data_IF_469854737616
#
_entry.id   IF_469854737616
#
_cell.length_a   1.000
_cell.length_b   1.000
_cell.length_c   1.000
_cell.angle_alpha   90.00
_cell.angle_beta   90.00
_cell.angle_gamma   90.00
#
_symmetry.space_group_name_H-M   'P 1'
#
loop_
_entity.id
_entity.type
_entity.pdbx_description
1 polymer ?
#
# COMPACT_ATOMS: atom_id res chain seq x y z
N UNK A 1 -103.94 121.25 29.11
CA UNK A 1 -104.04 119.81 29.77
C UNK A 1 -103.81 119.01 28.48
N UNK A 2 -103.74 119.26 27.25
CA UNK A 2 -102.86 119.08 26.25
C UNK A 2 -101.89 118.55 26.72
N UNK A 3 -100.90 119.12 26.69
CA UNK A 3 -99.07 118.86 26.79
C UNK A 3 -98.48 118.04 28.23
N UNK A 4 -99.48 117.63 28.93
CA UNK A 4 -99.21 116.55 29.74
C UNK A 4 -99.74 115.24 29.62
N UNK A 5 -100.43 115.01 28.78
CA UNK A 5 -100.90 113.93 28.49
C UNK A 5 -100.06 113.13 26.89
N UNK A 6 -99.47 114.17 26.44
CA UNK A 6 -98.39 113.62 25.03
C UNK A 6 -96.68 113.54 26.04
N UNK A 7 -96.26 114.21 27.28
CA UNK A 7 -95.64 113.40 27.70
C UNK A 7 -95.52 112.88 28.32
N UNK A 8 -97.06 112.38 29.13
CA UNK A 8 -97.15 110.97 29.77
C UNK A 8 -97.22 109.97 28.50
N UNK A 9 -97.28 109.85 27.05
CA UNK A 9 -97.36 108.67 26.26
C UNK A 9 -96.21 108.33 25.47
N UNK A 10 -95.58 109.50 25.61
CA UNK A 10 -93.96 109.88 25.28
C UNK A 10 -93.16 108.70 26.54
N UNK A 11 -93.52 108.95 27.89
CA UNK A 11 -92.75 108.61 28.66
C UNK A 11 -92.78 106.65 28.75
N UNK A 12 -94.38 106.49 28.50
CA UNK A 12 -94.46 105.49 28.25
C UNK A 12 -93.76 104.47 26.80
N UNK A 13 -93.98 104.91 25.87
CA UNK A 13 -93.57 104.72 25.14
C UNK A 13 -91.87 104.45 24.86
N UNK A 14 -91.12 105.19 25.36
CA UNK A 14 -89.50 105.52 25.95
C UNK A 14 -89.30 104.26 26.78
N UNK A 15 -90.08 103.75 27.75
CA UNK A 15 -90.21 102.70 28.94
C UNK A 15 -89.90 101.52 28.11
N UNK A 16 -90.70 101.33 27.39
CA UNK A 16 -91.24 100.27 26.20
C UNK A 16 -90.12 99.61 25.48
N UNK A 17 -90.00 100.76 25.14
CA UNK A 17 -88.68 100.46 23.69
C UNK A 17 -87.46 100.37 25.02
N UNK A 18 -86.99 101.11 25.92
CA UNK A 18 -85.66 100.50 26.83
C UNK A 18 -86.36 99.22 27.42
N UNK A 19 -87.15 98.91 27.87
CA UNK A 19 -87.38 97.10 28.10
C UNK A 19 -87.31 96.31 27.15
N UNK A 20 -87.46 96.61 25.66
CA UNK A 20 -87.59 95.73 24.55
C UNK A 20 -86.11 95.92 24.42
N UNK A 21 -85.06 97.15 24.59
CA UNK A 21 -83.64 96.86 23.94
C UNK A 21 -82.94 96.21 25.58
N UNK A 22 -83.48 96.11 26.48
CA UNK A 22 -82.94 95.39 27.71
C UNK A 22 -82.94 93.97 26.97
N UNK A 23 -84.46 93.42 26.95
CA UNK A 23 -84.28 92.09 26.75
C UNK A 23 -83.93 91.81 25.67
N UNK A 24 -83.80 92.25 24.49
CA UNK A 24 -82.82 91.84 23.52
C UNK A 24 -81.39 92.10 23.70
N UNK A 25 -80.77 93.09 24.27
CA UNK A 25 -79.35 92.71 24.90
C UNK A 25 -79.18 91.85 25.79
N UNK A 26 -80.14 91.46 26.82
CA UNK A 26 -80.04 90.24 27.28
C UNK A 26 -80.30 88.62 26.48
N UNK A 27 -80.89 88.40 25.54
CA UNK A 27 -80.83 87.58 24.79
C UNK A 27 -79.35 87.45 23.74
N UNK A 28 -78.87 88.45 23.36
CA UNK A 28 -77.78 88.92 22.96
C UNK A 28 -76.41 88.17 24.14
N UNK A 29 -76.74 88.97 25.03
CA UNK A 29 -75.73 88.36 26.24
C UNK A 29 -75.89 86.90 26.55
N UNK A 30 -76.97 86.13 26.35
CA UNK A 30 -77.04 84.86 26.99
C UNK A 30 -76.53 84.08 25.49
N UNK A 31 -77.35 84.32 24.06
CA UNK A 31 -76.44 83.70 23.19
C UNK A 31 -74.54 83.95 22.87
N UNK A 32 -74.09 84.95 23.61
CA UNK A 32 -72.81 85.16 23.42
C UNK A 32 -72.07 84.04 24.73
N UNK A 33 -72.51 83.68 25.42
CA UNK A 33 -72.26 83.30 27.17
C UNK A 33 -72.58 81.54 26.15
N UNK A 34 -73.40 81.16 25.61
CA UNK A 34 -73.30 80.14 25.15
C UNK A 34 -72.50 79.98 24.20
N UNK A 35 -72.39 80.11 22.96
CA UNK A 35 -70.68 80.50 22.29
C UNK A 35 -69.79 80.30 22.51
N UNK A 36 -69.59 81.19 23.97
CA UNK A 36 -67.77 81.43 24.24
C UNK A 36 -67.81 79.96 25.56
N UNK A 37 -69.17 79.54 25.99
CA UNK A 37 -69.01 78.11 26.87
C UNK A 37 -69.30 76.95 25.60
N UNK A 38 -69.57 77.00 24.64
CA UNK A 38 -69.10 76.03 23.28
C UNK A 38 -67.86 75.79 22.76
N UNK A 39 -67.34 77.37 23.07
CA UNK A 39 -65.62 77.42 22.32
C UNK A 39 -64.60 76.62 23.55
N UNK A 40 -64.99 77.16 24.59
CA UNK A 40 -63.95 76.35 25.83
C UNK A 40 -64.55 75.19 25.59
N UNK A 41 -65.18 73.88 25.78
CA UNK A 41 -65.52 72.61 25.35
C UNK A 41 -64.85 72.29 24.16
N UNK A 42 -64.98 73.36 23.19
CA UNK A 42 -64.32 73.13 21.80
C UNK A 42 -62.62 72.89 22.45
N UNK A 43 -62.00 73.77 22.72
CA UNK A 43 -60.82 73.78 23.49
C UNK A 43 -60.37 72.94 23.74
N UNK A 44 -60.97 72.80 25.45
CA UNK A 44 -60.57 71.61 26.20
C UNK A 44 -60.40 70.04 25.28
N UNK A 45 -61.62 69.88 24.55
CA UNK A 45 -61.52 68.51 24.13
C UNK A 45 -60.27 68.60 23.30
N UNK A 46 -59.87 69.81 22.56
CA UNK A 46 -58.32 69.85 21.74
C UNK A 46 -57.29 69.43 22.15
N UNK A 47 -57.25 70.36 23.62
CA UNK A 47 -56.04 70.14 24.27
C UNK A 47 -56.06 67.98 25.13
N UNK A 48 -57.45 67.66 25.23
CA UNK A 48 -57.16 66.29 25.45
C UNK A 48 -56.56 65.48 24.36
N UNK A 49 -56.42 66.23 22.58
CA UNK A 49 -56.49 65.59 21.45
C UNK A 49 -54.94 65.53 21.38
N UNK A 50 -54.45 66.71 21.78
CA UNK A 50 -53.27 67.01 21.66
C UNK A 50 -52.26 66.21 22.58
N UNK A 51 -52.61 66.09 23.96
CA UNK A 51 -51.94 65.44 24.68
C UNK A 51 -51.87 63.86 24.41
N UNK A 52 -52.94 63.45 23.93
CA UNK A 52 -53.03 61.90 23.04
C UNK A 52 -52.18 61.70 22.58
N UNK A 53 -52.63 62.44 21.30
CA UNK A 53 -51.21 62.60 20.36
C UNK A 53 -50.00 62.97 20.53
N UNK A 54 -49.36 63.73 21.68
CA UNK A 54 -48.16 63.80 22.01
C UNK A 54 -47.67 62.79 23.00
N UNK A 55 -48.83 61.80 23.49
CA UNK A 55 -48.37 60.61 24.24
C UNK A 55 -48.26 58.98 23.19
N UNK A 56 -49.13 59.30 21.81
CA UNK A 56 -48.35 58.19 20.69
C UNK A 56 -47.41 58.74 19.70
N UNK A 57 -47.09 59.70 19.89
CA UNK A 57 -45.75 60.27 19.42
C UNK A 57 -44.29 60.00 19.98
N UNK A 58 -44.58 60.33 21.37
CA UNK A 58 -43.10 59.77 22.23
C UNK A 58 -43.22 58.35 22.26
N UNK A 59 -44.49 57.55 22.33
CA UNK A 59 -44.29 55.84 22.40
C UNK A 59 -43.73 55.61 20.50
N UNK A 60 -44.09 56.37 19.74
CA UNK A 60 -43.71 55.29 18.01
C UNK A 60 -41.84 55.50 18.62
N UNK A 61 -41.58 56.64 18.87
CA UNK A 61 -40.48 57.80 19.05
C UNK A 61 -39.63 56.32 19.50
N UNK A 62 -40.02 55.97 20.66
CA UNK A 62 -39.27 55.07 21.93
C UNK A 62 -39.21 53.50 21.00
N UNK A 63 -40.46 52.99 20.29
CA UNK A 63 -40.81 51.94 19.77
C UNK A 63 -39.32 51.98 18.67
N UNK A 64 -39.51 53.08 17.52
CA UNK A 64 -38.49 53.26 16.51
C UNK A 64 -37.22 52.92 16.63
N UNK A 65 -36.78 53.64 18.16
CA UNK A 65 -35.50 53.39 18.80
C UNK A 65 -35.20 51.86 18.77
N UNK A 66 -36.14 50.79 19.74
CA UNK A 66 -36.08 49.55 19.96
C UNK A 66 -35.99 49.13 18.64
N UNK A 67 -36.33 49.09 17.83
CA UNK A 67 -36.14 48.32 16.22
C UNK A 67 -35.18 48.74 15.73
N UNK A 68 -34.74 49.71 15.96
CA UNK A 68 -33.08 50.24 15.01
C UNK A 68 -32.30 49.50 16.32
N UNK A 69 -32.20 49.12 17.36
CA UNK A 69 -31.30 48.13 18.26
C UNK A 69 -31.24 46.66 18.12
N UNK A 70 -33.00 46.46 17.46
CA UNK A 70 -32.99 44.97 17.50
C UNK A 70 -32.22 44.97 16.15
N UNK A 71 -32.93 45.29 15.29
CA UNK A 71 -32.18 45.83 13.62
C UNK A 71 -30.49 45.88 13.52
N UNK A 72 -29.78 46.44 14.54
CA UNK A 72 -28.43 46.31 14.74
C UNK A 72 -27.81 45.20 15.27
N UNK A 73 -28.55 44.98 16.43
CA UNK A 73 -28.24 43.32 16.68
C UNK A 73 -28.33 42.16 15.53
N UNK A 74 -29.52 42.63 15.05
CA UNK A 74 -29.50 41.28 14.10
C UNK A 74 -28.57 41.21 12.65
N UNK A 75 -28.14 42.26 12.24
CA UNK A 75 -26.87 42.60 11.33
C UNK A 75 -25.31 41.95 11.98
N UNK A 76 -25.49 42.32 13.14
CA UNK A 76 -24.03 41.47 14.05
C UNK A 76 -24.58 40.02 14.06
N UNK A 77 -25.73 39.61 14.36
CA UNK A 77 -25.72 37.98 13.96
C UNK A 77 -26.00 37.64 12.86
N UNK A 78 -25.98 38.65 12.02
CA UNK A 78 -25.67 37.93 10.92
C UNK A 78 -24.38 37.74 9.87
N UNK A 79 -23.28 38.71 10.26
CA UNK A 79 -21.99 38.52 10.43
C UNK A 79 -21.11 37.93 10.99
N UNK A 80 -21.62 37.37 12.24
CA UNK A 80 -21.16 36.13 12.86
C UNK A 80 -21.70 35.01 12.16
N UNK A 81 -22.57 34.90 12.17
CA UNK A 81 -23.33 33.44 10.85
C UNK A 81 -22.65 33.57 9.75
N UNK A 82 -22.28 34.25 9.22
CA UNK A 82 -21.11 34.21 7.58
C UNK A 82 -19.98 34.10 8.20
N UNK A 83 -19.31 34.23 8.62
CA UNK A 83 -17.81 33.89 9.80
C UNK A 83 -18.02 32.51 9.94
N UNK A 84 -19.03 31.87 10.74
CA UNK A 84 -18.76 30.99 10.87
C UNK A 84 -18.97 29.99 10.05
N UNK A 85 -20.23 30.07 8.50
CA UNK A 85 -20.33 29.56 7.33
C UNK A 85 -19.02 29.27 6.47
N UNK A 86 -18.11 30.57 6.36
CA UNK A 86 -16.90 30.76 5.74
C UNK A 86 -15.51 29.61 6.86
N UNK A 87 -15.80 29.37 7.82
CA UNK A 87 -14.60 28.33 8.61
C UNK A 87 -15.57 27.28 8.24
N UNK A 88 -16.68 26.89 8.43
CA UNK A 88 -17.05 25.62 7.99
C UNK A 88 -16.61 25.33 6.54
N UNK A 89 -16.75 26.35 5.74
CA UNK A 89 -16.75 25.86 4.26
C UNK A 89 -14.94 25.60 3.87
N UNK A 90 -13.93 26.26 4.81
CA UNK A 90 -12.76 25.98 4.80
C UNK A 90 -12.31 24.66 5.26
N UNK A 91 -13.59 24.02 6.35
CA UNK A 91 -12.93 22.64 7.01
C UNK A 91 -13.45 21.92 6.36
N UNK A 92 -14.89 22.63 5.70
CA UNK A 92 -14.85 20.76 4.14
C UNK A 92 -13.86 20.84 2.88
N UNK A 93 -13.25 22.03 2.76
CA UNK A 93 -12.44 21.58 1.69
C UNK A 93 -11.29 20.61 1.93
N UNK A 94 -10.74 21.40 3.59
CA UNK A 94 -9.50 20.61 4.25
C UNK A 94 -10.08 18.90 4.30
N UNK A 95 -11.10 18.57 4.67
CA UNK A 95 -11.34 17.24 4.50
C UNK A 95 -11.58 16.63 3.09
N UNK A 96 -12.33 17.45 1.86
CA UNK A 96 -12.23 16.63 1.21
C UNK A 96 -10.69 16.42 0.14
N UNK A 97 -9.76 17.27 0.49
CA UNK A 97 -8.49 17.04 0.24
C UNK A 97 -7.94 16.10 0.92
N UNK A 98 -8.25 15.78 2.05
CA UNK A 98 -7.67 14.26 2.92
C UNK A 98 -8.68 12.90 2.76
N UNK A 99 -9.87 12.83 1.81
CA UNK A 99 -10.17 12.38 1.49
C UNK A 99 -9.96 11.77 -0.02
N UNK A 100 -9.43 12.79 -0.87
CA UNK A 100 -9.05 12.73 -2.03
C UNK A 100 -7.46 11.80 -1.95
N UNK A 101 -6.51 12.32 -0.80
CA UNK A 101 -5.07 11.42 -0.42
C UNK A 101 -5.87 10.19 0.42
N UNK A 102 -6.33 10.17 1.04
CA UNK A 102 -6.80 8.70 1.45
C UNK A 102 -7.36 7.89 0.50
N UNK A 103 -8.15 8.69 -0.93
CA UNK A 103 -8.30 7.54 -1.60
C UNK A 103 -7.31 7.28 -2.21
N UNK A 104 -6.31 8.06 -2.92
CA UNK A 104 -5.23 7.46 -3.81
C UNK A 104 -4.35 6.61 -2.71
N UNK A 105 -3.93 7.00 -1.52
CA UNK A 105 -3.35 6.07 -0.76
C UNK A 105 -4.21 4.49 -1.18
N UNK A 106 -5.75 4.72 -0.62
CA UNK A 106 -5.79 3.27 -0.80
C UNK A 106 -6.01 2.20 -2.52
N UNK A 107 -5.77 3.05 -3.53
CA UNK A 107 -5.65 2.99 -4.94
C UNK A 107 -4.27 2.37 -5.13
N UNK A 108 -3.40 3.09 -4.46
CA UNK A 108 -1.98 2.51 -4.62
C UNK A 108 -2.08 1.24 -3.97
N UNK A 109 -2.26 0.82 -2.68
CA UNK A 109 -2.70 -0.19 -1.61
C UNK A 109 -3.15 -1.40 -2.39
N UNK A 110 -4.35 -1.57 -2.91
CA UNK A 110 -4.44 -2.25 -3.45
C UNK A 110 -3.93 -2.62 -5.14
N UNK A 111 -3.36 -1.83 -6.04
CA UNK A 111 -2.41 -2.04 -6.64
C UNK A 111 -1.16 -2.94 -6.22
N UNK A 112 -0.58 -2.61 -4.94
CA UNK A 112 0.43 -3.41 -4.58
C UNK A 112 -0.28 -4.51 -3.54
N UNK A 113 -1.08 -5.02 -3.24
CA UNK A 113 -1.92 -6.32 -3.38
C UNK A 113 -2.01 -6.88 -4.02
N UNK A 114 -2.97 -6.44 -5.37
CA UNK A 114 -2.73 -7.28 -6.33
C UNK A 114 -1.44 -7.58 -6.98
N UNK A 115 -0.60 -6.80 -7.39
CA UNK A 115 0.76 -7.70 -7.48
C UNK A 115 1.69 -8.36 -6.56
N UNK A 116 1.24 -8.15 -5.12
CA UNK A 116 1.79 -9.21 -3.64
C UNK A 116 1.01 -10.84 -4.35
N UNK A 117 -0.47 -10.57 -4.68
CA UNK A 117 -1.23 -12.13 -4.97
C UNK A 117 -0.53 -12.67 -6.21
N UNK A 118 -0.55 -11.52 -7.46
CA UNK A 118 0.45 -12.49 -8.66
C UNK A 118 2.14 -13.07 -8.58
N UNK A 119 2.84 -12.66 -7.37
CA UNK A 119 3.75 -13.18 -6.95
C UNK A 119 3.77 -14.38 -6.53
N UNK A 120 2.86 -14.16 -5.22
CA UNK A 120 2.28 -15.43 -4.66
C UNK A 120 1.96 -16.43 -5.61
N UNK A 121 1.07 -16.31 -6.43
CA UNK A 121 0.41 -17.02 -7.05
C UNK A 121 2.02 -17.46 -8.30
N UNK A 122 2.54 -17.12 -8.69
CA UNK A 122 3.87 -17.12 -9.28
C UNK A 122 4.91 -18.06 -8.88
N UNK A 123 4.99 -17.85 -7.24
CA UNK A 123 5.92 -18.69 -6.76
C UNK A 123 5.55 -19.88 -6.31
N UNK A 124 4.03 -20.26 -5.81
CA UNK A 124 3.26 -21.23 -5.40
C UNK A 124 3.46 -22.13 -6.60
N UNK A 125 3.55 -21.85 -8.62
CA UNK A 125 3.48 -22.85 -9.47
C UNK A 125 5.09 -23.24 -9.84
N UNK A 126 5.95 -22.13 -9.21
CA UNK A 126 7.09 -22.26 -9.38
C UNK A 126 7.62 -23.82 -7.83
N UNK A 127 6.99 -23.43 -6.82
CA UNK A 127 6.97 -24.76 -6.15
C UNK A 127 6.54 -26.14 -6.56
N UNK A 128 5.63 -26.31 -7.00
CA UNK A 128 5.19 -27.38 -7.55
C UNK A 128 5.51 -27.40 -8.87
N UNK A 129 6.16 -27.04 -9.42
CA UNK A 129 7.41 -27.06 -10.46
C UNK A 129 8.35 -27.79 -9.97
N UNK A 130 8.98 -27.37 -9.15
CA UNK A 130 10.36 -27.73 -8.31
C UNK A 130 9.70 -29.00 -7.90
N UNK A 131 8.57 -29.04 -6.94
CA UNK A 131 8.45 -30.69 -6.01
C UNK A 131 8.18 -32.14 -7.20
N UNK A 132 7.39 -31.63 -8.53
CA UNK A 132 7.50 -32.73 -9.90
C UNK A 132 8.75 -32.86 -9.95
N UNK A 133 9.55 -31.94 -10.17
CA UNK A 133 10.73 -32.44 -10.98
C UNK A 133 12.05 -33.19 -10.00
N UNK A 134 11.61 -33.13 -8.62
CA UNK A 134 12.18 -33.51 -7.36
C UNK A 134 11.62 -34.67 -7.42
N UNK A 135 10.21 -34.97 -7.59
CA UNK A 135 9.65 -36.39 -7.40
C UNK A 135 10.30 -37.24 -8.68
N UNK A 136 10.73 -36.72 -9.88
CA UNK A 136 10.96 -37.29 -11.06
C UNK A 136 12.44 -37.53 -10.62
N UNK A 137 13.42 -36.66 -10.62
CA UNK A 137 14.82 -37.50 -9.89
C UNK A 137 15.12 -37.87 -8.80
N UNK A 138 13.83 -38.24 -7.59
CA UNK A 138 14.05 -39.07 -6.99
C UNK A 138 13.65 -40.75 -7.57
N UNK A 139 13.11 -40.75 -8.50
CA UNK A 139 12.35 -42.05 -8.90
C UNK A 139 14.03 -42.53 -10.18
N UNK A 140 14.28 -41.41 -10.81
CA UNK A 140 15.63 -41.22 -11.85
C UNK A 140 16.54 -42.62 -10.63
N UNK A 141 16.96 -41.74 -9.53
CA UNK A 141 17.69 -42.39 -8.92
C UNK A 141 17.57 -43.34 -8.10
N UNK A 142 16.76 -43.97 -7.76
CA UNK A 142 16.38 -45.26 -7.20
C UNK A 142 16.55 -46.16 -8.60
N UNK A 143 15.96 -45.86 -9.90
CA UNK A 143 16.37 -46.51 -10.84
C UNK A 143 17.76 -46.49 -11.51
N UNK A 144 18.49 -46.02 -11.29
CA UNK A 144 19.90 -45.83 -11.60
C UNK A 144 20.60 -46.85 -9.83
N UNK A 145 20.14 -46.16 -9.25
CA UNK A 145 20.75 -47.67 -7.68
C UNK A 145 20.39 -48.94 -8.50
N UNK A 146 19.20 -49.32 -8.51
CA UNK A 146 18.28 -50.96 -9.25
C UNK A 146 19.24 -51.38 -10.31
N UNK A 147 19.85 -50.37 -11.24
CA UNK A 147 20.63 -50.67 -11.74
C UNK A 147 21.91 -51.06 -11.97
N UNK A 148 22.41 -50.10 -10.86
CA UNK A 148 23.92 -50.59 -10.71
C UNK A 148 23.65 -51.95 -9.69
N UNK A 149 22.97 -51.90 -8.42
CA UNK A 149 22.96 -53.58 -8.32
C UNK A 149 22.94 -54.49 -8.45
N UNK A 150 22.05 -54.49 -9.76
CA UNK A 150 22.02 -55.68 -10.66
C UNK A 150 23.47 -55.92 -11.24
N UNK A 151 24.15 -55.01 -11.62
CA UNK A 151 25.04 -54.84 -12.84
C UNK A 151 26.39 -55.41 -11.41
N UNK A 152 26.15 -54.88 -10.49
CA UNK A 152 27.62 -55.39 -8.82
C UNK A 152 26.82 -56.56 -9.41
N UNK A 153 25.51 -57.33 -8.93
CA UNK A 153 25.34 -58.73 -8.66
C UNK A 153 25.67 -59.90 -10.11
N UNK A 154 25.30 -59.27 -11.20
CA UNK A 154 26.23 -59.92 -12.00
C UNK A 154 27.30 -59.86 -12.51
N UNK A 155 28.49 -59.28 -12.54
CA UNK A 155 30.03 -58.97 -11.78
C UNK A 155 30.31 -59.91 -11.20
N UNK A 156 29.57 -60.08 -9.48
CA UNK A 156 29.53 -61.08 -8.94
C UNK A 156 29.77 -62.82 -9.36
N UNK A 157 28.66 -62.81 -10.39
CA UNK A 157 28.45 -63.98 -10.76
C UNK A 157 29.25 -64.50 -11.72
N UNK A 158 29.94 -63.32 -12.47
CA UNK A 158 31.09 -63.85 -13.54
C UNK A 158 31.89 -63.94 -12.66
N UNK A 159 32.07 -63.45 -11.75
CA UNK A 159 33.73 -63.23 -11.04
C UNK A 159 33.77 -64.64 -10.27
N UNK A 160 32.40 -65.21 -9.96
CA UNK A 160 32.06 -66.49 -9.04
C UNK A 160 32.80 -67.96 -10.15
N UNK A 161 32.16 -67.65 -11.11
CA UNK A 161 32.67 -68.47 -12.15
C UNK A 161 33.78 -68.51 -12.57
N UNK A 162 34.54 -67.32 -13.27
CA UNK A 162 35.85 -67.36 -13.10
C UNK A 162 36.70 -68.23 -12.37
N UNK A 163 36.17 -67.60 -10.93
CA UNK A 163 37.23 -68.85 -9.51
C UNK A 163 36.75 -69.70 -9.76
N UNK A 164 35.56 -70.44 -10.38
CA UNK A 164 35.30 -72.13 -10.57
C UNK A 164 36.07 -72.45 -11.73
N UNK A 165 36.32 -71.77 -12.80
CA UNK A 165 36.86 -71.82 -13.76
C UNK A 165 38.39 -72.12 -13.54
N UNK A 166 39.20 -71.14 -12.76
CA UNK A 166 40.55 -71.28 -11.86
C UNK A 166 40.84 -72.24 -11.82
N UNK A 167 40.26 -72.59 -10.40
CA UNK A 167 39.82 -73.63 -9.90
C UNK A 167 39.75 -75.26 -10.19
N UNK A 168 38.99 -74.89 -11.64
CA UNK A 168 39.40 -76.43 -12.42
C UNK A 168 40.20 -76.28 -13.36
N UNK A 169 40.79 -75.02 -13.81
CA UNK A 169 41.94 -75.04 -14.81
C UNK A 169 43.33 -75.46 -13.61
N UNK A 170 43.37 -75.07 -12.54
CA UNK A 170 44.17 -75.61 -11.26
C UNK A 170 44.30 -77.58 -11.14
N UNK A 171 43.62 -77.97 -11.14
CA UNK A 171 43.42 -79.24 -10.96
C UNK A 171 43.47 -79.98 -12.04
N UNK A 172 43.24 -79.54 -13.64
CA UNK A 172 43.66 -80.16 -14.55
C UNK A 172 45.18 -79.79 -14.93
N UNK A 173 45.87 -78.97 -14.45
CA UNK A 173 47.87 -78.60 -14.97
C UNK A 173 48.00 -78.57 -13.42
N UNK A 174 48.91 -79.45 -13.08
CA UNK A 174 49.79 -79.30 -11.95
C UNK A 174 51.06 -78.15 -12.16
N UNK A 175 51.26 -77.96 -13.44
CA UNK A 175 52.28 -76.96 -13.97
C UNK A 175 51.22 -75.78 -14.14
N UNK A 176 50.62 -75.52 -14.33
CA UNK A 176 49.88 -74.10 -14.02
C UNK A 176 49.67 -73.91 -12.31
N UNK A 177 49.14 -75.33 -11.31
CA UNK A 177 49.08 -74.50 -10.10
C UNK A 177 50.29 -74.03 -9.50
N UNK A 178 51.74 -74.74 -9.87
CA UNK A 178 52.97 -74.41 -9.44
C UNK A 178 53.22 -72.89 -10.12
N UNK A 179 52.98 -72.76 -11.61
CA UNK A 179 53.26 -71.23 -12.20
C UNK A 179 52.57 -70.35 -11.48
N UNK A 180 51.37 -70.42 -11.13
CA UNK A 180 50.76 -69.20 -10.55
C UNK A 180 50.55 -68.99 -8.94
N UNK A 181 51.25 -70.16 -8.20
CA UNK A 181 51.85 -70.19 -6.65
C UNK A 181 53.21 -69.57 -6.49
N UNK A 182 53.84 -70.54 -7.30
CA UNK A 182 55.51 -70.11 -6.97
C UNK A 182 55.93 -69.31 -7.67
N UNK A 183 55.55 -68.87 -9.27
CA UNK A 183 56.20 -68.04 -10.15
C UNK A 183 55.49 -66.30 -9.92
N UNK A 184 56.13 -66.12 -9.13
CA UNK A 184 56.42 -64.43 -9.03
C UNK A 184 57.72 -64.21 -9.57
N UNK A 185 57.32 -64.45 -11.10
CA UNK A 185 58.11 -63.14 -11.89
C UNK A 185 58.16 -61.99 -11.64
N UNK A 186 58.61 -61.01 -11.16
CA UNK A 186 58.91 -59.53 -10.58
C UNK A 186 58.95 -59.47 -12.84
N UNK A 187 57.81 -59.46 -13.26
CA UNK A 187 57.84 -59.01 -14.35
C UNK A 187 58.13 -57.36 -14.52
N UNK A 188 59.19 -56.73 -15.24
CA UNK A 188 59.22 -55.49 -14.67
C UNK A 188 58.23 -54.49 -15.65
N UNK A 189 57.80 -55.27 -17.13
CA UNK A 189 57.05 -54.66 -17.92
C UNK A 189 55.35 -54.67 -17.22
N UNK A 190 54.85 -55.61 -16.16
CA UNK A 190 53.66 -55.83 -15.40
C UNK A 190 53.88 -54.62 -14.66
N UNK A 191 55.13 -54.52 -13.90
CA UNK A 191 54.76 -53.78 -12.99
C UNK A 191 54.98 -52.00 -13.60
N UNK A 192 55.69 -51.69 -14.71
CA UNK A 192 55.73 -50.58 -15.15
C UNK A 192 54.81 -50.57 -15.49
N UNK A 193 53.74 -51.76 -16.40
CA UNK A 193 52.03 -50.87 -16.79
C UNK A 193 51.16 -50.23 -15.61
N UNK A 194 51.70 -51.35 -14.77
CA UNK A 194 50.35 -51.43 -13.13
C UNK A 194 50.38 -49.78 -12.75
N UNK A 195 51.55 -49.28 -12.50
CA UNK A 195 52.41 -47.94 -11.77
C UNK A 195 51.70 -47.23 -12.97
N UNK A 196 52.10 -46.98 -14.21
CA UNK A 196 51.57 -46.28 -15.02
C UNK A 196 49.85 -45.78 -14.86
N UNK A 197 49.39 -47.05 -14.81
CA UNK A 197 47.40 -47.21 -15.33
C UNK A 197 46.78 -46.83 -13.86
N UNK A 198 48.09 -47.33 -12.48
CA UNK A 198 47.19 -46.48 -11.26
C UNK A 198 46.79 -44.64 -11.45
N UNK A 199 48.06 -44.23 -11.93
CA UNK A 199 47.99 -42.70 -12.26
C UNK A 199 47.63 -42.24 -13.04
N UNK A 200 46.44 -42.87 -14.47
CA UNK A 200 46.25 -42.61 -15.48
C UNK A 200 47.08 -41.12 -16.04
N UNK A 201 47.59 -41.37 -16.04
CA UNK A 201 48.69 -39.86 -16.58
C UNK A 201 50.15 -40.32 -17.11
N UNK A 202 50.31 -39.56 -17.93
CA UNK A 202 52.01 -39.20 -18.41
C UNK A 202 52.63 -39.76 -17.13
N UNK A 203 54.12 -40.18 -16.85
CA UNK A 203 55.00 -40.43 -16.20
C UNK A 203 56.39 -40.13 -16.28
N UNK A 204 57.32 -39.18 -16.16
CA UNK A 204 58.71 -39.16 -16.32
C UNK A 204 59.35 -40.36 -15.82
N UNK A 205 60.38 -40.71 -16.74
CA UNK A 205 61.09 -41.70 -16.44
C UNK A 205 62.03 -41.78 -15.30
N UNK A 206 62.46 -40.39 -14.15
CA UNK A 206 62.84 -40.72 -12.67
C UNK A 206 61.47 -41.47 -11.90
N UNK A 207 60.61 -40.51 -12.23
CA UNK A 207 59.48 -41.10 -11.12
C UNK A 207 59.35 -42.82 -11.34
N UNK A 208 59.34 -43.18 -12.55
CA UNK A 208 58.77 -44.27 -12.62
C UNK A 208 59.69 -45.41 -12.13
N UNK A 209 61.26 -44.92 -12.45
CA UNK A 209 62.46 -45.61 -11.66
C UNK A 209 62.13 -45.70 -9.99
N UNK A 210 61.62 -44.55 -9.45
CA UNK A 210 61.45 -44.52 -7.71
C UNK A 210 60.09 -45.19 -7.75
N UNK A 211 59.12 -45.46 -8.20
CA UNK A 211 58.25 -46.31 -8.52
C UNK A 211 57.93 -47.53 -8.51
N UNK A 212 58.70 -48.45 -9.65
CA UNK A 212 59.36 -49.68 -9.90
C UNK A 212 60.16 -49.57 -8.96
N UNK A 213 60.84 -49.51 -8.24
CA UNK A 213 61.85 -49.64 -7.27
C UNK A 213 62.56 -50.69 -6.89
N UNK A 214 61.96 -52.00 -7.22
CA UNK A 214 62.82 -53.31 -7.03
C UNK A 214 63.37 -53.64 -8.47
N UNK A 215 62.76 -52.82 -9.50
CA UNK A 215 63.75 -53.55 -11.14
C UNK A 215 64.73 -52.46 -10.91
N UNK A 216 66.00 -52.46 -11.64
CA UNK A 216 67.23 -52.05 -11.90
C UNK A 216 67.26 -50.78 -12.61
N UNK A 217 67.64 -49.72 -12.95
CA UNK A 217 66.97 -49.01 -13.41
C UNK A 217 67.19 -49.32 -15.42
N UNK A 218 68.37 -49.87 -15.84
CA UNK A 218 68.75 -50.32 -16.85
C UNK A 218 67.85 -51.57 -17.30
N UNK A 219 67.26 -52.51 -16.50
CA UNK A 219 66.27 -52.95 -16.67
C UNK A 219 64.72 -52.20 -16.89
N UNK A 220 64.15 -51.42 -16.48
CA UNK A 220 63.39 -50.43 -16.70
C UNK A 220 63.62 -49.37 -17.94
N UNK A 221 64.10 -49.35 -18.57
CA UNK A 221 64.79 -48.57 -19.54
C UNK A 221 64.61 -49.96 -20.88
N UNK A 222 64.78 -50.79 -20.37
CA UNK A 222 64.90 -52.16 -21.34
C UNK A 222 63.22 -52.44 -22.05
N UNK A 223 62.86 -52.40 -20.62
CA UNK A 223 61.50 -52.57 -20.92
C UNK A 223 60.49 -51.86 -20.81
N UNK A 224 60.92 -50.45 -21.26
CA UNK A 224 59.72 -49.34 -21.62
C UNK A 224 60.23 -49.21 -23.20
N UNK A 225 61.57 -49.40 -23.71
CA UNK A 225 61.72 -49.70 -24.84
C UNK A 225 61.04 -50.96 -26.29
N UNK A 226 60.99 -52.00 -25.22
CA UNK A 226 60.03 -52.82 -25.40
C UNK A 226 58.80 -53.23 -26.14
N UNK A 227 58.06 -52.07 -24.68
CA UNK A 227 56.70 -51.78 -23.98
C UNK A 227 56.50 -50.64 -25.33
N UNK A 228 57.46 -49.65 -25.92
CA UNK A 228 57.40 -48.51 -26.73
C UNK A 228 57.46 -49.25 -28.03
N UNK A 229 58.43 -50.02 -28.44
CA UNK A 229 58.48 -51.11 -29.54
C UNK A 229 57.29 -51.67 -29.81
N UNK A 230 56.78 -52.25 -29.13
CA UNK A 230 55.41 -52.69 -29.04
C UNK A 230 54.05 -52.21 -29.30
N UNK A 231 54.38 -50.76 -29.20
CA UNK A 231 53.52 -49.96 -29.35
C UNK A 231 51.91 -50.12 -28.13
N UNK A 232 52.57 -50.63 -27.03
CA UNK A 232 52.00 -50.82 -25.92
C UNK A 232 51.81 -49.22 -24.75
N UNK A 233 53.14 -48.84 -24.87
CA UNK A 233 53.46 -47.25 -24.25
C UNK A 233 54.03 -46.29 -25.43
N UNK A 234 54.04 -45.16 -24.99
CA UNK A 234 54.32 -44.44 -26.11
C UNK A 234 55.47 -43.75 -25.16
N UNK A 235 57.36 -43.88 -25.41
CA UNK A 235 58.07 -43.48 -24.79
C UNK A 235 58.51 -41.97 -25.13
N UNK A 236 58.58 -40.40 -24.87
CA UNK A 236 59.14 -39.76 -25.79
C UNK A 236 60.63 -39.04 -25.22
N UNK A 237 61.26 -39.74 -25.80
CA UNK A 237 63.12 -39.74 -25.59
C UNK A 237 63.47 -38.03 -25.32
N UNK A 238 62.61 -36.91 -25.46
CA UNK A 238 63.12 -35.47 -25.86
C UNK A 238 62.33 -34.70 -24.23
N UNK A 239 61.16 -35.64 -24.14
CA UNK A 239 60.44 -34.95 -23.00
C UNK A 239 60.57 -35.86 -21.55
N UNK A 240 60.95 -37.08 -21.72
CA UNK A 240 61.06 -38.06 -20.52
C UNK A 240 60.25 -38.48 -20.53
N UNK A 241 59.50 -38.46 -20.64
CA UNK A 241 57.53 -39.04 -20.46
C UNK A 241 57.27 -40.26 -21.13
N UNK A 242 56.72 -40.92 -20.19
CA UNK A 242 55.94 -42.26 -20.99
C UNK A 242 54.27 -42.21 -20.68
N UNK A 243 53.87 -42.77 -21.63
CA UNK A 243 52.48 -42.67 -21.52
C UNK A 243 51.88 -43.95 -21.91
N UNK A 244 50.89 -44.28 -21.99
CA UNK A 244 50.07 -45.94 -21.91
C UNK A 244 49.40 -45.49 -23.34
N UNK A 245 49.70 -46.03 -24.51
CA UNK A 245 48.89 -46.05 -25.49
C UNK A 245 47.87 -47.18 -26.08
N UNK A 246 48.00 -47.78 -25.04
CA UNK A 246 46.34 -49.13 -25.24
C UNK A 246 45.65 -48.68 -24.48
N UNK A 247 44.45 -48.65 -25.17
CA UNK A 247 42.66 -48.33 -24.64
C UNK A 247 42.98 -49.79 -23.80
N UNK A 248 43.28 -49.66 -22.19
CA UNK A 248 43.00 -50.90 -21.41
C UNK A 248 41.56 -50.97 -21.17
N UNK A 249 40.73 -51.75 -21.85
CA UNK A 249 39.52 -52.22 -21.69
C UNK A 249 39.57 -52.88 -20.88
#
# INVERSE_FOLDING_TARGET
>A
MTDFVSLKRNLIAEKERLEHLNTNLKQKFEGIVKEIASAIDYLDKTEEHFKKLEKNLTNRKNDELQLEEEKKGLLREIESLKEQIDRINLSINDEDEKIQKLTEETEQLVKTLDNKKSELSSLEQQIQTIKDSTKTKLQEKEEVKNRMNNRIQDAQKTLQQLLEEKEQDTKISPVLDFLLKEVRIDIPEVDILATLAYRNQAMGLEELKKAVSKTPPVIILKAIRNLDSKGIVKYDERLDTIEITADLV
#
